data_IF_068926628564
#
_entry.id   IF_068926628564
#
_cell.length_a   1.000
_cell.length_b   1.000
_cell.length_c   1.000
_cell.angle_alpha   90.00
_cell.angle_beta   90.00
_cell.angle_gamma   90.00
#
_symmetry.space_group_name_H-M   'P 1'
#
loop_
_entity.id
_entity.type
_entity.pdbx_description
1 polymer ?
#
# COMPACT_ATOMS: atom_id res chain seq x y z
N UNK A 1 -11.61 11.45 -11.32
CA UNK A 1 -10.53 10.39 -10.89
C UNK A 1 -10.07 10.30 -9.01
N UNK A 2 -10.06 9.24 -8.41
CA UNK A 2 -9.21 9.29 -7.14
C UNK A 2 -8.17 8.91 -7.56
N UNK A 3 -6.91 9.23 -7.23
CA UNK A 3 -5.51 9.33 -7.30
C UNK A 3 -4.97 8.18 -6.14
N UNK A 4 -5.34 6.78 -6.16
CA UNK A 4 -4.75 6.26 -4.74
C UNK A 4 -3.19 6.09 -4.35
N UNK A 5 -2.61 6.14 -5.44
CA UNK A 5 -1.15 6.50 -4.82
C UNK A 5 -1.21 8.08 -3.92
N UNK A 6 -1.49 8.81 -4.28
CA UNK A 6 -1.31 10.02 -3.90
C UNK A 6 -1.87 10.30 -2.66
N UNK A 7 -2.76 9.89 -2.45
CA UNK A 7 -3.24 9.55 -1.49
C UNK A 7 -2.90 9.09 -0.40
N UNK A 8 -2.38 7.29 -0.65
CA UNK A 8 -1.69 7.46 0.00
C UNK A 8 0.12 8.46 1.11
N UNK A 9 0.09 8.72 -0.25
CA UNK A 9 1.66 9.60 0.28
C UNK A 9 0.89 10.61 1.19
N UNK A 10 0.11 11.22 0.89
CA UNK A 10 -0.77 12.57 1.62
C UNK A 10 -0.94 12.05 2.68
N UNK A 11 -1.54 10.86 3.15
CA UNK A 11 -1.86 10.79 4.38
C UNK A 11 -0.68 10.55 5.06
N UNK A 12 0.55 10.05 4.93
CA UNK A 12 1.47 9.70 5.29
C UNK A 12 2.25 10.60 6.07
N UNK A 13 2.39 12.09 4.67
CA UNK A 13 2.75 13.73 5.24
C UNK A 13 1.61 14.11 6.38
N UNK A 14 0.47 14.07 6.50
CA UNK A 14 -0.42 14.66 7.53
C UNK A 14 -0.54 13.50 8.34
N UNK A 15 -0.32 12.86 8.60
CA UNK A 15 -0.13 11.84 9.82
C UNK A 15 -0.62 10.99 10.37
N UNK A 16 -0.11 9.94 11.61
CA UNK A 16 -0.70 8.71 11.90
C UNK A 16 -1.91 8.65 11.68
N UNK A 17 -3.09 9.34 12.36
CA UNK A 17 -4.65 9.86 12.05
C UNK A 17 -5.01 9.18 10.81
N UNK A 18 -4.22 9.93 10.26
CA UNK A 18 -5.16 9.84 8.63
C UNK A 18 -4.28 7.84 8.06
N UNK A 19 -3.34 7.63 7.98
CA UNK A 19 -3.22 6.39 7.98
C UNK A 19 -3.90 4.97 8.08
N UNK A 20 -4.86 5.93 9.84
CA UNK A 20 -5.19 4.62 10.21
C UNK A 20 -6.85 4.13 9.05
N UNK A 21 -7.28 5.11 8.67
CA UNK A 21 -8.17 5.41 7.90
C UNK A 21 -7.97 4.72 6.61
N UNK A 22 -6.49 5.62 5.77
CA UNK A 22 -6.32 5.75 4.47
C UNK A 22 -6.19 3.86 4.23
N UNK A 23 -4.94 3.26 4.93
CA UNK A 23 -4.22 2.13 4.43
C UNK A 23 -5.75 1.18 4.79
N UNK A 24 -6.82 0.81 5.42
CA UNK A 24 -7.88 -0.38 5.42
C UNK A 24 -8.64 0.25 4.16
N UNK A 25 -8.74 1.61 3.85
CA UNK A 25 -9.68 1.89 3.05
C UNK A 25 -8.93 1.29 1.25
N UNK A 26 -7.71 1.70 1.31
CA UNK A 26 -7.00 1.47 -0.02
C UNK A 26 -6.61 -0.24 0.30
N UNK A 27 -6.50 -0.90 0.76
CA UNK A 27 -6.43 -2.10 1.13
C UNK A 27 -7.42 -3.19 0.24
N UNK A 28 -8.88 -2.65 0.74
CA UNK A 28 -10.02 -3.37 0.46
C UNK A 28 -10.54 -2.89 -1.13
N UNK A 29 -9.73 -1.72 -1.79
CA UNK A 29 -9.88 -1.75 -3.24
C UNK A 29 -9.26 -2.55 -3.90
N UNK A 30 -7.57 -2.62 -3.08
CA UNK A 30 -6.54 -3.15 -4.08
C UNK A 30 -7.00 -4.74 -3.92
N UNK A 31 -7.28 -5.30 -2.44
CA UNK A 31 -8.13 -6.75 -2.78
C UNK A 31 -8.93 -7.29 -3.57
N UNK A 32 -9.90 -6.35 -4.25
CA UNK A 32 -10.33 -6.71 -5.81
C UNK A 32 -9.80 -6.86 -6.79
N UNK A 33 -8.37 -6.47 -6.82
CA UNK A 33 -7.57 -6.49 -8.13
C UNK A 33 -6.96 -7.92 -7.79
N UNK A 34 -7.17 -8.73 -6.83
CA UNK A 34 -6.49 -10.18 -6.99
C UNK A 34 -7.52 -11.11 -7.62
N UNK A 35 -8.81 -10.45 -7.78
CA UNK A 35 -9.29 -11.64 -8.95
C UNK A 35 -10.10 -11.04 -10.29
N UNK A 36 -9.27 -9.76 -10.69
CA UNK A 36 -8.84 -8.93 -11.98
C UNK A 36 -8.01 -9.74 -12.71
N UNK A 37 -8.08 -10.11 -13.98
CA UNK A 37 -7.45 -10.90 -15.17
C UNK A 37 -6.93 -9.51 -15.57
N UNK A 38 -7.24 -7.80 -15.56
CA UNK A 38 -5.87 -6.89 -15.83
C UNK A 38 -5.71 -6.13 -15.10
N UNK A 39 -6.19 -6.55 -13.68
CA UNK A 39 -5.28 -5.81 -12.47
C UNK A 39 -4.54 -6.26 -11.55
N UNK A 40 -4.84 -7.76 -11.52
CA UNK A 40 -3.33 -9.07 -11.31
C UNK A 40 -2.31 -8.67 -11.10
N UNK A 41 -1.27 -8.62 -10.36
CA UNK A 41 0.36 -8.58 -10.78
C UNK A 41 0.46 -9.12 -12.00
N UNK A 42 1.49 -8.98 -13.03
CA UNK A 42 2.32 -7.48 -12.45
C UNK A 42 1.98 -6.53 -13.17
N UNK A 43 0.64 -5.87 -13.16
CA UNK A 43 -0.30 -4.52 -13.31
C UNK A 43 0.60 -3.66 -12.89
N UNK A 44 1.48 -2.62 -13.33
CA UNK A 44 2.19 -1.54 -13.19
C UNK A 44 1.47 0.07 -12.09
N UNK A 45 0.38 -0.41 -12.24
CA UNK A 45 -0.71 0.78 -11.75
C UNK A 45 -0.81 0.06 -9.98
N UNK A 46 -1.05 -1.04 -9.77
CA UNK A 46 -0.78 -2.04 -8.52
C UNK A 46 0.17 -1.82 -8.09
N UNK A 47 1.39 -2.18 -8.74
CA UNK A 47 2.78 -2.26 -8.66
C UNK A 47 3.54 -1.09 -7.64
N UNK A 48 2.92 0.04 -8.32
CA UNK A 48 2.97 1.38 -8.08
C UNK A 48 2.80 1.78 -6.47
N UNK A 49 1.60 0.93 -6.34
CA UNK A 49 0.69 1.63 -4.91
C UNK A 49 1.45 0.80 -4.09
N UNK A 50 1.37 -0.19 -4.30
CA UNK A 50 2.27 -1.67 -3.19
C UNK A 50 3.52 -1.69 -3.29
N UNK A 51 4.74 -0.95 -3.66
CA UNK A 51 5.95 -0.12 -3.64
C UNK A 51 5.32 0.88 -2.60
N UNK A 52 5.07 1.99 -2.66
CA UNK A 52 4.46 2.94 -1.85
C UNK A 52 4.21 2.31 0.05
N UNK A 53 3.40 1.24 -0.33
CA UNK A 53 3.34 0.49 0.90
C UNK A 53 4.28 -0.54 1.32
N UNK A 54 4.94 -0.88 0.83
CA UNK A 54 6.13 -1.58 1.27
C UNK A 54 6.74 -0.49 1.89
N UNK A 55 7.78 0.54 1.32
CA UNK A 55 8.03 1.37 2.12
C UNK A 55 7.74 1.61 3.34
N UNK A 56 6.49 2.05 3.48
CA UNK A 56 5.68 2.26 4.85
C UNK A 56 6.07 1.57 5.91
N UNK A 57 5.67 0.22 5.67
CA UNK A 57 6.08 -0.98 6.22
C UNK A 57 7.50 -0.81 6.97
N UNK A 58 8.12 -0.44 5.77
CA UNK A 58 9.66 -0.86 6.37
C UNK A 58 9.90 0.30 6.79
N UNK A 59 9.53 1.25 7.46
CA UNK A 59 9.70 2.90 8.37
C UNK A 59 9.79 2.57 9.62
N UNK A 60 10.70 2.48 10.43
CA UNK A 60 10.95 2.53 11.94
C UNK A 60 9.61 3.29 12.66
N UNK A 61 9.38 2.43 13.59
CA UNK A 61 8.05 3.14 14.27
C UNK A 61 6.58 3.15 13.71
N UNK A 62 6.30 2.49 12.79
CA UNK A 62 5.16 2.36 11.79
C UNK A 62 4.37 1.65 12.83
N UNK A 63 3.15 1.77 12.87
CA UNK A 63 2.18 1.47 13.75
C UNK A 63 2.01 -0.54 13.60
N UNK A 64 1.71 -0.78 14.30
CA UNK A 64 2.40 -2.22 14.00
C UNK A 64 0.34 -3.18 13.24
N UNK A 65 -0.62 -2.52 14.29
CA UNK A 65 -1.90 -2.41 12.91
C UNK A 65 -1.67 -2.35 11.83
N UNK A 66 -0.66 -1.17 11.26
CA UNK A 66 -0.99 -0.99 9.58
C UNK A 66 -0.06 -1.82 9.03
N UNK A 67 1.10 -2.65 9.61
CA UNK A 67 2.13 -2.96 9.28
C UNK A 67 0.95 -4.57 8.49
N UNK A 68 0.52 -5.01 9.68
CA UNK A 68 -0.29 -6.26 9.47
C UNK A 68 -1.64 -6.09 8.49
N UNK A 69 -1.86 -5.62 8.55
CA UNK A 69 -2.97 -4.71 7.30
C UNK A 69 -2.41 -4.84 6.02
N UNK A 70 -1.43 -4.45 5.72
CA UNK A 70 -0.35 -4.33 4.26
C UNK A 70 0.38 -5.70 4.78
N UNK A 71 0.71 -6.53 5.61
CA UNK A 71 1.23 -8.18 5.23
C UNK A 71 -0.26 -8.91 4.61
N UNK A 72 -1.04 -8.58 5.31
CA UNK A 72 -2.87 -9.42 4.97
C UNK A 72 -2.85 -9.08 3.57
N UNK A 73 -2.96 -7.81 3.02
CA UNK A 73 -2.87 -7.46 1.43
C UNK A 73 -1.62 -8.23 0.36
N UNK A 74 -1.13 -7.98 0.97
CA UNK A 74 0.52 -9.06 0.16
C UNK A 74 -0.34 -10.38 0.10
N UNK A 75 -0.13 -11.16 1.30
CA UNK A 75 -0.73 -12.36 0.84
C UNK A 75 -1.94 -12.66 -0.20
N UNK A 76 -3.40 -11.62 -0.23
CA UNK A 76 -4.07 -11.95 -0.72
C UNK A 76 -3.62 -11.27 -2.17
N UNK A 77 -2.73 -10.85 -2.48
CA UNK A 77 -2.49 -10.17 -3.97
C UNK A 77 -1.04 -11.35 -4.37
N UNK A 78 -0.58 -12.42 -3.75
CA UNK A 78 0.89 -12.81 -4.00
C UNK A 78 1.79 -12.41 -3.77
N UNK A 79 1.85 -11.07 -3.56
CA UNK A 79 2.99 -10.32 -3.77
C UNK A 79 3.80 -10.32 -2.73
N UNK A 80 5.30 -10.78 -2.72
CA UNK A 80 6.32 -10.42 -1.86
C UNK A 80 6.60 -8.93 -1.26
N UNK A 81 6.74 -8.79 -0.01
CA UNK A 81 7.25 -7.42 0.38
C UNK A 81 8.87 -7.13 0.04
N UNK A 82 9.04 -6.68 -0.78
CA UNK A 82 10.21 -6.11 -1.63
C UNK A 82 10.86 -4.90 -1.24
N UNK A 83 11.49 -4.85 0.28
CA UNK A 83 12.03 -3.43 0.48
C UNK A 83 13.06 -2.45 -0.32
N UNK A 84 13.24 -2.89 -2.06
CA UNK A 84 14.19 -2.01 -2.47
C UNK A 84 14.25 -0.85 -2.66
N UNK A 85 13.00 -0.34 -2.77
CA UNK A 85 12.65 1.30 -3.52
C UNK A 85 12.74 2.06 -2.57
N UNK A 86 13.23 3.34 -1.90
CA UNK A 86 12.49 4.15 -1.27
C UNK A 86 11.73 5.74 -2.47
N UNK A 87 10.71 5.20 -2.64
CA UNK A 87 9.68 6.86 -3.37
C UNK A 87 9.32 7.61 -2.55
N UNK A 88 8.97 7.36 -1.17
CA UNK A 88 8.94 8.65 0.08
C UNK A 88 9.88 9.25 0.49
N UNK A 89 10.81 9.58 0.02
CA UNK A 89 12.45 10.27 0.15
C UNK A 89 12.25 11.07 -0.81
N UNK A 90 11.67 11.19 -1.89
CA UNK A 90 12.03 11.97 -3.06
C UNK A 90 10.92 12.38 -4.20
#
# INVERSE_FOLDING_TARGET
DLEVKSLVIEAYHTGPQDLLYIIPFVSKILESCAKSKIFQQPNPWLMGIMSVLAEMHGTPDFKLNLKFEIEVLCKQLEIQLNVSIRCIYY
#
